data_IF_036323523463
#
_entry.id   IF_036323523463
#
_cell.length_a   1.000
_cell.length_b   1.000
_cell.length_c   1.000
_cell.angle_alpha   90.00
_cell.angle_beta   90.00
_cell.angle_gamma   90.00
#
_symmetry.space_group_name_H-M   'P 1'
#
loop_
_entity.id
_entity.type
_entity.pdbx_description
1 polymer ?
#
# COMPACT_ATOMS: atom_id res chain seq x y z
N UNK A 1 -16.30 15.77 1.25
CA UNK A 1 -16.12 16.34 0.66
C UNK A 1 -14.71 15.65 -0.16
N UNK A 2 -15.06 15.14 -1.61
CA UNK A 2 -13.72 14.37 -2.23
C UNK A 2 -12.79 15.71 -1.87
N UNK A 3 -11.64 15.30 -1.29
CA UNK A 3 -10.09 15.50 -1.43
C UNK A 3 -9.84 15.95 -2.32
N UNK A 4 -10.09 16.56 -4.05
CA UNK A 4 -9.29 16.30 -5.04
C UNK A 4 -7.84 16.72 -5.34
N UNK A 5 -7.26 17.13 -3.98
CA UNK A 5 -6.02 16.99 -3.99
C UNK A 5 -5.34 15.82 -4.06
N UNK A 6 -5.58 14.88 -3.58
CA UNK A 6 -4.68 13.64 -3.05
C UNK A 6 -5.18 12.67 -4.73
N UNK A 7 -5.89 13.27 -5.32
CA UNK A 7 -6.30 12.27 -6.72
C UNK A 7 -5.32 11.81 -7.40
N UNK A 8 -4.40 12.29 -7.60
CA UNK A 8 -2.93 11.58 -8.43
C UNK A 8 -2.23 11.12 -7.66
N UNK A 9 -2.07 10.92 -6.08
CA UNK A 9 -1.31 10.21 -5.02
C UNK A 9 -2.26 9.12 -4.10
N UNK A 10 -4.02 9.14 -3.99
CA UNK A 10 -4.64 8.14 -3.08
C UNK A 10 -4.57 6.72 -4.10
N UNK A 11 -4.88 5.92 -3.30
CA UNK A 11 -5.16 4.40 -3.65
C UNK A 11 -6.95 4.72 -4.52
N UNK A 12 -7.17 3.46 -5.22
CA UNK A 12 -8.84 3.89 -5.59
C UNK A 12 -9.66 3.78 -4.42
N UNK A 13 -11.03 4.38 -4.92
CA UNK A 13 -11.83 4.59 -4.34
C UNK A 13 -13.06 3.51 -4.45
N UNK A 14 -14.04 2.51 -3.87
CA UNK A 14 -14.82 2.09 -4.16
C UNK A 14 -15.49 2.24 -5.49
N UNK A 15 -16.08 3.29 -6.04
CA UNK A 15 -16.50 3.52 -7.50
C UNK A 15 -15.31 3.50 -8.44
N UNK A 16 -14.30 3.78 -8.49
CA UNK A 16 -12.99 3.19 -9.24
C UNK A 16 -12.66 1.92 -9.19
N UNK A 17 -12.95 0.95 -8.54
CA UNK A 17 -12.22 -0.90 -8.17
C UNK A 17 -12.90 -0.95 -9.49
N UNK A 18 -14.37 -0.33 -9.99
CA UNK A 18 -14.83 -1.48 -11.41
C UNK A 18 -13.93 -0.94 -12.20
N UNK A 19 -14.11 -0.30 -13.08
CA UNK A 19 -13.26 0.32 -13.99
C UNK A 19 -12.11 -0.41 -13.78
N UNK A 20 -11.12 -0.32 -12.14
CA UNK A 20 -9.74 -0.68 -13.05
C UNK A 20 -9.79 -2.49 -13.29
N UNK A 21 -10.80 -2.99 -12.44
CA UNK A 21 -10.76 -4.36 -12.75
C UNK A 21 -11.65 -4.63 -14.44
N UNK A 22 -12.09 -3.62 -14.88
CA UNK A 22 -12.42 -4.22 -16.40
C UNK A 22 -11.14 -3.92 -17.42
N UNK A 23 -9.73 -2.91 -16.93
CA UNK A 23 -9.27 -2.13 -17.56
C UNK A 23 -7.89 -3.40 -17.47
N UNK A 24 -7.46 -3.19 -16.32
CA UNK A 24 -6.29 -4.49 -16.22
C UNK A 24 -5.96 -5.80 -17.00
N UNK A 25 -7.34 -6.64 -17.64
CA UNK A 25 -7.05 -7.52 -18.46
C UNK A 25 -6.83 -7.29 -19.86
N UNK A 26 -7.69 -5.84 -20.28
CA UNK A 26 -7.39 -5.04 -21.26
C UNK A 26 -5.84 -4.51 -21.76
N UNK A 27 -4.64 -4.53 -21.21
CA UNK A 27 -4.03 -4.29 -20.80
C UNK A 27 -2.78 -5.41 -21.25
N UNK A 28 -2.30 -4.76 -22.45
CA UNK A 28 -1.27 -5.93 -23.39
C UNK A 28 -0.08 -6.85 -22.52
N UNK A 29 0.32 -5.68 -21.91
CA UNK A 29 1.38 -6.40 -20.82
C UNK A 29 1.24 -7.03 -19.91
N UNK A 30 0.01 -6.89 -19.23
CA UNK A 30 -0.47 -7.79 -18.46
C UNK A 30 -1.28 -9.02 -18.45
N UNK A 31 -1.90 -9.15 -19.83
CA UNK A 31 -1.98 -9.83 -20.59
C UNK A 31 -0.70 -11.07 -20.34
N UNK A 32 -0.09 -10.66 -21.14
CA UNK A 32 1.44 -11.23 -21.72
C UNK A 32 1.80 -11.67 -20.22
N UNK A 33 2.17 -11.30 -19.09
CA UNK A 33 2.41 -11.57 -17.76
C UNK A 33 1.72 -12.86 -17.46
N UNK A 34 0.16 -12.45 -17.35
CA UNK A 34 -1.01 -13.94 -16.82
C UNK A 34 -0.43 -15.11 -18.13
N UNK A 35 -0.16 -14.46 -19.43
CA UNK A 35 0.25 -15.76 -19.83
C UNK A 35 0.95 -16.59 -19.62
N UNK A 36 2.31 -16.11 -18.88
CA UNK A 36 3.46 -16.75 -18.62
C UNK A 36 3.40 -17.62 -17.32
N UNK A 37 2.08 -17.40 -16.31
CA UNK A 37 1.72 -18.18 -15.69
C UNK A 37 0.74 -19.24 -15.79
N UNK A 38 0.22 -18.88 -16.93
CA UNK A 38 -0.94 -19.65 -17.18
C UNK A 38 -0.89 -20.08 -18.58
N UNK A 39 0.11 -20.72 -19.61
CA UNK A 39 0.12 -20.58 -20.49
C UNK A 39 -0.76 -21.26 -21.27
N UNK A 40 -1.63 -22.57 -21.22
CA UNK A 40 -2.21 -23.32 -21.44
C UNK A 40 -3.70 -22.98 -21.65
N UNK A 41 -3.61 -21.67 -20.48
CA UNK A 41 -5.68 -21.30 -20.76
C UNK A 41 -5.37 -20.24 -22.20
N UNK A 42 -6.41 -20.09 -22.34
CA UNK A 42 -6.84 -19.43 -23.69
C UNK A 42 -7.00 -17.72 -22.93
N UNK A 43 -6.83 -17.02 -23.79
CA UNK A 43 -6.57 -15.26 -23.41
C UNK A 43 -8.70 -15.65 -23.01
N UNK A 44 -9.60 -15.96 -23.36
CA UNK A 44 -10.93 -15.35 -23.52
C UNK A 44 -11.10 -16.27 -22.04
N UNK A 45 -10.35 -17.32 -21.68
CA UNK A 45 -10.75 -18.39 -20.21
C UNK A 45 -9.99 -17.75 -19.08
N UNK A 46 -8.98 -17.13 -19.67
CA UNK A 46 -7.94 -16.31 -18.13
C UNK A 46 -8.74 -15.30 -17.97
N UNK A 47 -9.42 -14.15 -18.67
CA UNK A 47 -9.62 -12.97 -18.44
C UNK A 47 -11.00 -13.36 -17.48
N UNK A 48 -12.14 -14.39 -18.44
CA UNK A 48 -13.40 -14.98 -17.07
C UNK A 48 -12.89 -15.35 -16.07
N UNK A 49 -12.13 -16.09 -15.66
CA UNK A 49 -11.15 -16.37 -14.51
C UNK A 49 -10.72 -14.61 -13.74
N UNK A 50 -10.25 -14.04 -14.31
CA UNK A 50 -10.14 -13.00 -13.62
C UNK A 50 -11.25 -12.26 -12.85
N UNK A 51 -12.07 -12.12 -13.45
CA UNK A 51 -13.74 -11.42 -13.64
C UNK A 51 -14.18 -12.09 -12.59
N UNK A 52 -13.99 -13.86 -12.13
CA UNK A 52 -14.80 -14.71 -11.37
C UNK A 52 -13.72 -14.22 -10.27
N UNK A 53 -12.79 -13.79 -10.15
CA UNK A 53 -11.80 -13.81 -9.03
C UNK A 53 -11.86 -12.60 -8.49
N UNK A 54 -12.62 -11.80 -9.55
CA UNK A 54 -12.59 -10.11 -8.80
C UNK A 54 -14.43 -9.70 -8.30
N UNK A 55 -15.15 -10.75 -8.65
CA UNK A 55 -16.55 -10.90 -8.17
C UNK A 55 -17.04 -10.46 -7.01
N UNK A 56 -17.82 -9.56 -6.51
CA UNK A 56 -17.71 -9.03 -4.91
C UNK A 56 -16.67 -8.34 -4.31
N UNK A 57 -15.14 -8.26 -5.18
CA UNK A 57 -14.37 -7.11 -4.38
C UNK A 57 -14.92 -5.92 -4.66
N UNK A 58 -15.32 -4.75 -4.07
CA UNK A 58 -15.94 -3.82 -4.33
C UNK A 58 -14.67 -2.34 -4.05
N UNK A 59 -13.92 -3.10 -2.76
CA UNK A 59 -13.21 -1.62 -2.16
C UNK A 59 -11.89 -2.35 -2.06
N UNK A 60 -10.82 -1.79 -2.45
CA UNK A 60 -9.20 -2.00 -2.19
C UNK A 60 -9.06 -2.73 -1.16
N UNK A 61 -9.89 -2.82 0.43
CA UNK A 61 -9.55 -3.25 1.29
C UNK A 61 -10.26 -4.72 1.19
N UNK A 62 -11.24 -4.96 0.31
CA UNK A 62 -12.01 -6.48 -0.33
C UNK A 62 -10.77 -6.93 -1.03
N UNK A 63 -9.77 -6.12 -2.14
CA UNK A 63 -9.12 -6.81 -3.13
C UNK A 63 -7.58 -7.43 -1.85
N UNK A 64 -6.99 -6.28 -0.97
CA UNK A 64 -6.84 -6.95 0.33
C UNK A 64 -6.89 -8.17 0.55
N UNK A 65 -8.27 -8.28 1.38
CA UNK A 65 -8.69 -9.07 2.26
C UNK A 65 -8.90 -10.58 1.43
N UNK A 66 -9.48 -10.72 0.27
CA UNK A 66 -10.16 -11.66 -0.78
C UNK A 66 -9.48 -12.41 -1.40
N UNK A 67 -8.11 -11.40 -2.28
CA UNK A 67 -7.47 -11.79 -3.10
C UNK A 67 -6.07 -11.50 -2.85
N UNK A 68 -5.30 -10.84 -2.04
CA UNK A 68 -4.07 -10.67 -1.58
C UNK A 68 -3.58 -11.76 -0.33
N UNK A 69 -4.62 -11.55 0.67
CA UNK A 69 -4.43 -12.78 2.27
C UNK A 69 -4.00 -13.86 1.62
N UNK A 70 -4.79 -14.48 0.61
CA UNK A 70 -4.62 -16.17 0.27
C UNK A 70 -3.03 -16.29 -0.19
N UNK A 71 -3.04 -15.19 -1.15
CA UNK A 71 -1.68 -15.41 -2.43
C UNK A 71 -0.50 -15.00 -1.20
N UNK A 72 -0.92 -14.32 0.03
CA UNK A 72 0.62 -14.20 0.78
C UNK A 72 0.49 -15.15 1.84
N UNK A 73 -0.17 -15.74 1.97
CA UNK A 73 -0.12 -16.70 3.13
C UNK A 73 0.19 -17.70 2.30
N UNK A 74 -0.29 -18.51 1.36
CA UNK A 74 0.61 -19.35 0.62
C UNK A 74 1.99 -19.37 0.59
N UNK A 75 2.38 -17.80 0.26
CA UNK A 75 3.67 -17.44 -0.15
C UNK A 75 4.29 -17.93 1.09
N UNK A 76 3.89 -17.04 2.90
CA UNK A 76 4.19 -17.62 4.43
C UNK A 76 4.55 -19.13 4.29
N UNK A 77 3.81 -19.69 3.85
CA UNK A 77 3.82 -21.26 4.33
C UNK A 77 4.69 -22.16 3.50
N UNK A 78 4.97 -21.56 2.54
CA UNK A 78 5.88 -21.96 1.32
C UNK A 78 7.69 -21.69 1.23
N UNK A 79 7.96 -20.52 1.25
CA UNK A 79 9.38 -19.39 1.89
C UNK A 79 9.35 -19.17 3.15
N UNK A 80 8.64 -19.52 3.97
CA UNK A 80 8.93 -19.10 5.29
C UNK A 80 9.16 -20.33 6.60
N UNK A 81 9.45 -19.99 7.56
CA UNK A 81 9.58 -20.89 8.82
C UNK A 81 8.19 -20.68 9.58
N UNK A 82 7.87 -19.74 9.27
CA UNK A 82 6.46 -18.68 9.93
C UNK A 82 6.68 -17.37 9.52
N UNK A 83 5.62 -16.43 10.22
CA UNK A 83 5.53 -14.90 10.90
C UNK A 83 5.29 -15.05 12.01
N UNK A 84 5.88 -14.54 12.70
CA UNK A 84 5.12 -13.92 14.24
C UNK A 84 4.69 -12.65 14.03
N UNK A 85 4.16 -12.05 15.02
CA UNK A 85 3.75 -10.94 15.20
C UNK A 85 3.00 -10.83 16.84
N UNK A 86 3.67 -9.28 17.31
CA UNK A 86 3.97 -9.26 18.81
C UNK A 86 2.93 -7.99 18.50
N UNK A 87 2.25 -7.39 18.95
CA UNK A 87 1.00 -6.59 19.46
C UNK A 87 1.05 -5.83 20.44
N UNK A 88 1.73 -6.28 21.82
CA UNK A 88 1.89 -5.95 22.86
C UNK A 88 2.08 -4.86 23.21
N UNK A 89 2.87 -3.71 22.39
CA UNK A 89 3.11 -2.40 22.48
C UNK A 89 1.87 -1.64 22.01
N UNK A 90 0.60 -2.43 20.88
CA UNK A 90 0.06 -1.17 20.68
C UNK A 90 -1.35 -1.11 21.34
N UNK A 91 -2.17 -0.18 21.39
CA UNK A 91 -3.39 -0.32 22.24
C UNK A 91 -3.88 -1.47 21.82
N UNK A 92 -4.99 -1.94 23.40
CA UNK A 92 -5.62 -3.14 22.92
C UNK A 92 -6.62 -2.47 22.24
N UNK A 93 -7.56 -1.30 21.86
CA UNK A 93 -8.12 -0.64 21.30
C UNK A 93 -7.75 -0.85 19.97
N UNK A 94 -8.46 -2.02 18.79
CA UNK A 94 -7.64 -2.12 17.59
C UNK A 94 -8.39 -1.20 17.19
N UNK A 95 -9.53 -0.01 17.26
CA UNK A 95 -9.98 0.82 16.73
C UNK A 95 -9.46 1.68 16.30
N UNK A 96 -7.79 1.86 17.03
CA UNK A 96 -7.31 3.34 16.40
C UNK A 96 -5.90 2.88 15.49
N UNK A 97 -5.61 4.46 15.03
CA UNK A 97 -4.75 4.30 13.60
C UNK A 97 -3.72 4.31 13.38
N UNK A 98 -2.70 3.87 12.98
CA UNK A 98 -1.62 4.04 13.31
C UNK A 98 -0.38 3.89 12.07
N UNK A 99 0.31 5.26 11.82
CA UNK A 99 1.54 5.26 10.98
C UNK A 99 2.70 3.98 11.27
N UNK A 100 2.55 2.97 10.87
CA UNK A 100 3.75 1.71 10.71
C UNK A 100 5.05 2.23 9.81
N UNK A 101 6.38 2.19 10.56
CA UNK A 101 7.90 2.66 9.88
C UNK A 101 8.60 1.28 9.93
N UNK A 102 8.47 1.08 9.26
CA UNK A 102 9.71 -0.41 9.38
C UNK A 102 10.67 -0.35 8.25
N UNK A 103 11.73 -1.24 8.84
CA UNK A 103 13.01 -1.13 7.93
C UNK A 103 12.50 -2.41 6.28
N UNK A 104 12.85 -1.76 5.51
CA UNK A 104 12.78 -2.25 3.85
C UNK A 104 13.61 -3.09 3.20
N UNK A 105 12.80 -4.51 2.90
CA UNK A 105 13.81 -5.57 2.92
C UNK A 105 13.20 -5.77 1.10
N UNK A 106 11.90 -5.88 0.89
CA UNK A 106 11.27 -6.63 0.10
C UNK A 106 10.04 -5.56 -0.31
N UNK A 107 10.02 -5.10 -1.68
CA UNK A 107 9.49 -4.55 -2.74
C UNK A 107 7.72 -4.53 -2.19
N UNK A 108 7.23 -5.65 -1.73
CA UNK A 108 6.13 -6.31 -1.66
C UNK A 108 5.94 -6.66 -0.18
N UNK A 109 6.70 -7.51 -0.17
CA UNK A 109 6.36 -8.71 1.29
C UNK A 109 6.29 -8.07 2.30
N UNK A 110 7.49 -6.51 2.65
CA UNK A 110 7.25 -6.26 3.66
C UNK A 110 5.69 -6.03 4.39
N UNK A 111 4.80 -4.71 3.57
CA UNK A 111 4.07 -4.19 3.73
C UNK A 111 2.44 -5.53 3.38
N UNK A 112 2.89 -6.36 2.71
CA UNK A 112 1.59 -7.67 2.58
C UNK A 112 1.88 -8.74 3.94
N UNK A 113 3.14 -8.73 4.39
CA UNK A 113 3.26 -10.07 5.94
C UNK A 113 2.37 -8.94 6.66
N UNK A 114 2.48 -7.57 7.11
CA UNK A 114 1.81 -6.61 7.67
C UNK A 114 0.15 -6.54 7.67
N UNK A 115 -0.17 -6.58 6.25
CA UNK A 115 -1.60 -6.93 6.41
C UNK A 115 -2.18 -7.82 6.43
N UNK A 116 -1.75 -9.55 6.36
CA UNK A 116 -1.80 -10.22 6.70
C UNK A 116 -1.59 -10.53 8.02
N UNK A 117 -0.83 -10.15 8.88
CA UNK A 117 -1.05 -10.15 10.65
C UNK A 117 -2.21 -9.24 11.15
N UNK A 118 -2.03 -8.25 10.64
CA UNK A 118 -3.29 -7.08 11.03
C UNK A 118 -4.63 -7.82 10.98
N UNK A 119 -5.05 -8.56 9.93
CA UNK A 119 -6.59 -8.97 9.88
C UNK A 119 -6.23 -10.28 10.74
N UNK A 120 -4.86 -11.38 10.08
CA UNK A 120 -5.64 -12.60 11.27
C UNK A 120 -5.46 -12.02 12.40
N UNK A 121 -5.14 -11.35 13.04
CA UNK A 121 -5.54 -10.76 14.75
C UNK A 121 -6.70 -9.87 14.72
N UNK A 122 -7.35 -9.27 13.74
CA UNK A 122 -8.58 -9.20 14.20
C UNK A 122 -8.40 -7.55 14.25
N UNK A 123 -7.45 -7.10 13.60
CA UNK A 123 -7.52 -5.59 13.18
C UNK A 123 -8.57 -4.96 11.63
N UNK A 124 -9.26 -3.97 12.25
CA UNK A 124 -10.74 -4.42 11.19
C UNK A 124 -10.16 -3.44 9.83
N UNK A 125 -9.00 -2.84 9.74
CA UNK A 125 -8.61 -2.66 8.25
C UNK A 125 -6.74 -3.32 8.17
N UNK A 126 -6.54 -2.84 6.51
CA UNK A 126 -5.00 -2.95 6.89
C UNK A 126 -4.26 -1.73 6.46
N UNK A 127 -3.30 -2.12 5.97
CA UNK A 127 -2.23 -0.62 5.67
C UNK A 127 -2.64 -0.31 4.03
N UNK A 128 -2.53 1.63 4.14
CA UNK A 128 -1.94 1.54 2.96
C UNK A 128 -0.96 2.45 2.74
N UNK A 129 -0.36 1.90 1.36
CA UNK A 129 1.17 1.65 1.38
C UNK A 129 1.99 2.50 0.53
N UNK A 130 3.08 3.29 0.83
CA UNK A 130 3.97 4.07 0.46
C UNK A 130 4.70 3.43 -0.80
N UNK A 131 4.57 3.59 -2.17
CA UNK A 131 5.26 3.38 -2.90
C UNK A 131 5.72 4.30 -3.98
N UNK A 132 6.88 4.22 -4.09
CA UNK A 132 7.89 5.36 -4.69
C UNK A 132 7.54 5.08 -6.35
N UNK A 133 6.91 6.20 -6.94
CA UNK A 133 6.47 6.58 -8.41
C UNK A 133 7.50 6.26 -9.75
N UNK A 134 8.93 5.82 -9.26
CA UNK A 134 9.83 5.10 -10.08
C UNK A 134 9.51 3.36 -10.31
N UNK A 135 9.34 3.42 -9.36
CA UNK A 135 8.05 1.47 -9.72
C UNK A 135 6.69 1.30 -10.16
N UNK A 136 6.13 2.73 -10.46
CA UNK A 136 4.93 2.93 -11.57
C UNK A 136 5.38 2.81 -13.15
N UNK A 137 6.17 2.18 -13.54
CA UNK A 137 6.61 2.33 -14.96
C UNK A 137 5.78 2.20 -16.19
N UNK A 138 4.60 1.30 -15.68
CA UNK A 138 3.75 0.59 -16.76
C UNK A 138 2.56 0.76 -16.04
N UNK A 139 0.98 1.06 -17.15
CA UNK A 139 -0.62 1.44 -16.55
C UNK A 139 -0.42 0.88 -15.81
N UNK A 140 -0.49 -1.00 -16.18
CA UNK A 140 -1.13 -1.64 -15.47
C UNK A 140 -0.56 -2.09 -13.71
N UNK A 141 0.94 -1.78 -13.75
CA UNK A 141 1.43 -1.69 -12.40
C UNK A 141 0.45 -0.39 -11.74
N UNK A 142 0.82 0.77 -11.71
CA UNK A 142 -0.04 1.54 -11.49
C UNK A 142 -1.24 0.90 -10.95
N UNK A 143 -1.96 0.47 -11.96
CA UNK A 143 -3.29 -0.07 -11.44
C UNK A 143 -3.76 -0.87 -10.28
N UNK A 144 -2.56 -1.82 -10.54
CA UNK A 144 -2.48 -2.91 -9.00
C UNK A 144 -2.34 -2.32 -8.18
N UNK A 145 -1.29 -1.89 -7.92
CA UNK A 145 -1.01 -1.00 -6.52
C UNK A 145 -2.19 0.16 -6.01
N UNK A 146 -2.82 0.68 -7.10
CA UNK A 146 -3.71 1.41 -6.36
C UNK A 146 -5.17 0.83 -5.74
N UNK A 147 -5.49 -0.30 -6.38
CA UNK A 147 -6.22 -1.60 -6.15
C UNK A 147 -5.48 -2.02 -4.83
N UNK A 148 -4.74 -2.35 -5.03
CA UNK A 148 -4.03 -2.72 -3.23
C UNK A 148 -3.95 -1.61 -2.44
N UNK A 149 -4.29 -0.88 -1.98
CA UNK A 149 -4.40 0.30 -1.02
C UNK A 149 -3.19 1.14 -1.50
N UNK A 150 -2.52 1.57 -2.29
CA UNK A 150 -1.35 2.20 -2.33
C UNK A 150 -1.42 3.47 -2.72
N UNK A 151 -0.86 4.53 -1.93
CA UNK A 151 -0.61 5.66 -2.47
C UNK A 151 0.64 6.13 -3.00
N UNK A 152 0.96 6.97 -3.99
CA UNK A 152 2.13 7.49 -4.75
C UNK A 152 3.30 7.94 -3.90
N UNK A 153 4.37 8.06 -3.30
CA UNK A 153 5.58 8.29 -3.49
C UNK A 153 6.27 9.17 -4.31
N UNK A 154 6.48 10.63 -5.08
CA UNK A 154 7.25 11.26 -5.80
C UNK A 154 8.50 11.12 -5.83
N UNK A 155 9.60 11.24 -6.31
CA UNK A 155 10.66 10.71 -6.58
C UNK A 155 11.28 11.91 -7.54
N UNK A 156 12.85 11.81 -7.65
CA UNK A 156 13.72 12.31 -8.78
C UNK A 156 13.37 13.90 -9.11
N UNK A 157 12.52 14.51 -7.40
CA UNK A 157 12.21 15.92 -7.63
C UNK A 157 13.30 16.99 -7.25
N UNK A 158 13.21 18.30 -7.77
CA UNK A 158 14.31 19.07 -7.70
C UNK A 158 13.85 20.03 -6.03
N UNK A 159 14.33 20.45 -5.36
CA UNK A 159 14.37 20.87 -3.94
C UNK A 159 12.87 21.85 -3.71
N UNK A 160 12.30 22.27 -4.39
CA UNK A 160 11.44 22.90 -4.66
C UNK A 160 10.03 22.81 -4.51
N UNK A 161 10.03 21.41 -5.96
CA UNK A 161 9.40 20.47 -5.40
C UNK A 161 9.46 19.14 -4.79
N UNK A 162 10.30 19.01 -4.17
CA UNK A 162 10.60 18.16 -3.08
C UNK A 162 9.23 18.53 -1.58
N UNK A 163 9.67 20.01 -1.19
CA UNK A 163 8.89 20.25 -0.54
C UNK A 163 7.11 20.29 -0.63
N UNK A 164 7.00 21.06 -1.28
CA UNK A 164 5.82 20.67 -1.68
C UNK A 164 5.18 19.32 -2.30
N UNK A 165 6.06 18.50 -2.10
CA UNK A 165 5.22 16.92 -2.17
C UNK A 165 5.68 16.23 -0.94
N UNK A 166 6.28 16.73 0.11
CA UNK A 166 6.20 16.25 1.32
C UNK A 166 5.52 16.94 2.27
N UNK A 167 5.09 18.35 1.86
CA UNK A 167 3.65 18.98 2.36
C UNK A 167 2.55 18.10 2.00
N UNK A 168 2.24 17.95 0.52
CA UNK A 168 0.92 17.19 0.00
C UNK A 168 0.90 15.66 0.61
N UNK A 169 1.85 15.01 0.78
CA UNK A 169 2.37 13.60 1.67
C UNK A 169 1.91 13.53 2.82
N UNK A 170 2.20 14.48 3.61
CA UNK A 170 2.09 14.86 5.00
C UNK A 170 0.67 15.11 5.56
N UNK A 171 0.28 15.92 4.66
CA UNK A 171 -1.25 16.27 4.70
C UNK A 171 -2.04 15.06 4.12
N UNK A 172 -1.72 13.80 3.18
CA UNK A 172 -2.36 12.94 2.74
C UNK A 172 -2.16 11.75 3.75
N UNK A 173 -1.44 11.66 4.76
CA UNK A 173 -0.93 10.60 5.35
C UNK A 173 -2.08 11.37 7.26
N UNK A 174 -2.00 12.64 7.29
CA UNK A 174 -3.06 13.15 8.03
C UNK A 174 -4.45 12.58 8.27
N UNK A 175 -4.55 12.89 6.83
CA UNK A 175 -6.19 12.55 6.31
C UNK A 175 -6.36 11.19 6.24
N UNK A 176 -5.61 10.61 5.86
CA UNK A 176 -5.77 8.81 5.98
C UNK A 176 -6.20 8.43 7.49
N UNK A 177 -5.22 8.95 8.34
CA UNK A 177 -5.39 8.35 9.37
C UNK A 177 -6.48 8.84 10.15
N UNK A 178 -6.55 10.04 10.00
CA UNK A 178 -7.75 10.46 11.17
C UNK A 178 -9.00 10.77 10.44
N UNK A 179 -9.16 10.68 9.33
CA UNK A 179 -10.90 11.46 8.59
C UNK A 179 -10.83 10.20 7.88
N UNK A 180 -10.12 9.23 7.01
CA UNK A 180 -10.61 8.29 6.54
C UNK A 180 -10.15 7.02 7.39
N UNK A 181 -9.81 7.15 8.58
CA UNK A 181 -9.92 5.88 9.70
C UNK A 181 -9.00 4.48 8.84
N UNK A 182 -7.90 4.96 8.24
CA UNK A 182 -6.61 3.83 7.54
C UNK A 182 -5.57 4.08 8.36
N UNK A 183 -4.98 2.85 7.92
CA UNK A 183 -3.56 2.65 8.31
C UNK A 183 -2.29 2.65 7.51
N UNK A 184 -1.25 3.34 7.66
CA UNK A 184 -0.24 4.06 6.98
C UNK A 184 1.20 3.07 6.88
N UNK A 185 1.20 2.14 6.52
CA UNK A 185 2.95 1.66 6.14
C UNK A 185 3.84 2.62 4.73
N UNK A 186 4.48 2.93 5.56
CA UNK A 186 5.74 3.89 5.00
C UNK A 186 7.78 3.09 5.65
N UNK A 187 8.05 3.13 4.22
CA UNK A 187 9.57 2.41 4.34
C UNK A 187 10.39 3.48 5.34
N UNK A 188 11.07 3.22 6.66
CA UNK A 188 11.44 4.02 7.35
C UNK A 188 12.82 4.88 6.77
N UNK A 189 12.98 4.50 5.50
CA UNK A 189 14.61 5.25 4.75
C UNK A 189 14.36 4.68 3.44
N UNK A 190 14.77 5.79 2.33
CA UNK A 190 14.87 5.36 1.09
C UNK A 190 15.77 4.27 0.68
N UNK A 191 14.87 3.67 -0.35
CA UNK A 191 15.30 2.28 -0.93
C UNK A 191 15.29 0.96 0.01
N UNK A 192 16.14 -0.31 -0.62
CA UNK A 192 15.54 -1.55 0.24
C UNK A 192 17.02 -1.71 1.42
N UNK A 193 16.84 -1.86 2.36
CA UNK A 193 18.41 -2.39 3.31
C UNK A 193 19.18 -3.77 2.63
N UNK A 194 20.41 -2.80 2.63
CA UNK A 194 20.95 -3.90 2.02
C UNK A 194 21.82 -4.23 3.19
N UNK A 195 22.10 -3.68 4.85
CA UNK A 195 22.95 -3.85 5.48
C UNK A 195 21.98 -4.35 6.73
N UNK A 196 22.02 -4.27 7.68
CA UNK A 196 21.19 -4.87 8.87
C UNK A 196 20.88 -3.18 9.72
N UNK A 197 21.14 -1.78 9.05
CA UNK A 197 21.40 -0.80 9.74
C UNK A 197 19.87 -0.68 9.98
N UNK A 198 19.23 0.25 10.96
CA UNK A 198 17.68 -0.12 11.39
C UNK A 198 16.99 1.49 11.81
N UNK A 199 18.04 2.21 10.80
CA UNK A 199 18.06 3.77 10.90
C UNK A 199 17.02 4.53 10.25
N UNK A 200 16.09 5.18 11.31
CA UNK A 200 14.85 5.72 10.24
C UNK A 200 15.72 7.27 9.82
N UNK A 201 15.00 7.40 8.70
CA UNK A 201 15.87 8.78 8.12
C UNK A 201 15.20 10.15 8.11
N UNK A 202 15.31 11.25 8.85
CA UNK A 202 15.38 12.07 10.00
C UNK A 202 14.40 13.16 8.64
N UNK A 203 14.61 12.71 7.28
CA UNK A 203 13.87 13.72 6.74
C UNK A 203 12.36 12.95 6.25
N UNK A 204 12.57 11.80 6.77
CA UNK A 204 10.84 11.10 6.67
C UNK A 204 9.81 11.60 7.82
N UNK A 205 10.84 11.75 9.05
CA UNK A 205 10.20 12.05 10.48
C UNK A 205 9.77 13.37 10.28
N UNK A 206 10.60 14.34 9.41
CA UNK A 206 10.21 15.65 9.44
C UNK A 206 9.34 15.69 8.64
N UNK A 207 9.33 15.04 7.78
CA UNK A 207 8.01 15.27 6.78
C UNK A 207 6.59 14.73 7.26
N UNK A 208 6.51 13.80 7.58
CA UNK A 208 5.08 13.00 8.86
C UNK A 208 4.81 14.34 9.46
N UNK A 209 5.69 14.96 10.57
CA UNK A 209 5.49 15.76 10.87
C UNK A 209 4.70 17.51 10.42
N UNK A 210 5.13 17.30 8.83
CA UNK A 210 4.47 18.74 7.78
C UNK A 210 3.44 19.26 8.54
N UNK A 211 2.57 17.98 7.85
CA UNK A 211 0.74 18.12 7.83
C UNK A 211 0.21 17.70 9.04
N UNK A 212 0.90 18.50 10.26
CA UNK A 212 -0.26 18.16 11.60
C UNK A 212 -0.09 19.53 12.18
N UNK A 213 -1.25 19.87 13.05
CA UNK A 213 -1.40 21.05 13.55
C UNK A 213 -0.45 21.28 14.97
N UNK A 214 0.58 22.59 15.32
CA UNK A 214 1.58 22.26 15.84
C UNK A 214 2.69 22.15 15.96
N UNK A 215 3.36 21.48 15.08
CA UNK A 215 4.71 21.14 14.42
C UNK A 215 5.01 20.04 15.05
N UNK A 216 6.58 19.75 14.53
CA UNK A 216 7.23 18.83 15.26
C UNK A 216 7.55 18.86 17.17
N UNK A 217 7.35 19.85 17.81
CA UNK A 217 7.57 20.68 19.02
C UNK A 217 6.90 19.88 19.83
N UNK A 218 5.34 20.11 19.50
CA UNK A 218 4.36 20.19 20.39
C UNK A 218 3.96 18.50 20.76
N UNK A 219 4.59 17.97 20.09
CA UNK A 219 3.91 16.10 19.87
C UNK A 219 4.93 15.53 20.54
N UNK A 220 6.09 16.08 21.47
CA UNK A 220 6.86 15.38 22.90
C UNK A 220 6.65 15.37 23.85
N UNK A 221 5.57 15.80 24.04
CA UNK A 221 4.93 15.63 25.77
C UNK A 221 4.03 14.15 25.61
#
# INVERSE_FOLDING_TARGET
MKNEEFDEIRPYEEGEMKQAFEELPADRQFSHLLKGFVPWLPKGVRNGLLRLLFTGIKTPLDFQKRFMKPVVKHIIRKHTDGCTFDDQALPADKANRYTFLSNHRDIVLDSAFLDVMLVSHGYPTTVEIGIGDNLLIYPWIKRLVRMNKAFTVRRGLTAHEMMRSSQLMSSYIHYAVIEKRENIWIAQREGRAKDSSDHTQDSLLKMLAMGGEGGFADKST
#
